data_IF_941128767446
#
_entry.id   IF_941128767446
#
_cell.length_a   1.000
_cell.length_b   1.000
_cell.length_c   1.000
_cell.angle_alpha   90.00
_cell.angle_beta   90.00
_cell.angle_gamma   90.00
#
_symmetry.space_group_name_H-M   'P 1'
#
loop_
_entity.id
_entity.type
_entity.pdbx_description
1 polymer ?
#
# COMPACT_ATOMS: atom_id res chain seq x y z
N UNK A 1 -49.31 4.29 -65.05
CA UNK A 1 -48.19 3.42 -64.72
C UNK A 1 -47.43 4.93 -63.33
N UNK A 2 -47.94 4.41 -62.09
CA UNK A 2 -47.25 5.10 -61.27
C UNK A 2 -46.81 4.33 -60.10
N UNK A 3 -45.17 4.24 -59.63
CA UNK A 3 -44.80 3.36 -58.71
C UNK A 3 -44.55 4.26 -57.44
N UNK A 4 -45.46 4.59 -56.38
CA UNK A 4 -45.01 4.84 -55.30
C UNK A 4 -44.43 3.80 -54.34
N UNK A 5 -42.70 4.87 -54.40
CA UNK A 5 -41.75 4.37 -53.14
C UNK A 5 -42.52 4.63 -52.24
N UNK A 6 -42.59 3.82 -51.02
CA UNK A 6 -42.64 4.05 -49.56
C UNK A 6 -41.04 4.16 -49.04
N UNK A 7 -41.18 4.75 -48.29
CA UNK A 7 -39.97 5.35 -47.72
C UNK A 7 -40.07 4.70 -46.40
N UNK A 8 -39.61 3.64 -45.71
CA UNK A 8 -39.77 3.13 -44.66
C UNK A 8 -38.99 3.72 -43.51
N UNK A 9 -39.56 4.76 -42.24
CA UNK A 9 -38.82 5.16 -41.60
C UNK A 9 -38.35 4.35 -40.56
N UNK A 10 -37.11 3.58 -40.46
CA UNK A 10 -36.78 2.90 -38.98
C UNK A 10 -37.16 3.82 -38.44
N UNK A 11 -37.53 3.77 -36.77
CA UNK A 11 -37.52 4.17 -35.80
C UNK A 11 -36.56 3.37 -35.35
N UNK A 12 -35.71 4.30 -34.83
CA UNK A 12 -34.24 3.58 -34.47
C UNK A 12 -35.05 3.89 -32.54
N UNK A 13 -35.35 3.29 -31.58
CA UNK A 13 -35.58 3.09 -30.50
C UNK A 13 -34.41 3.34 -29.74
N UNK A 14 -34.33 3.97 -28.58
CA UNK A 14 -33.54 4.23 -27.86
C UNK A 14 -33.43 2.73 -26.60
N UNK A 15 -32.92 2.02 -26.96
CA UNK A 15 -32.38 0.57 -26.40
C UNK A 15 -30.95 1.00 -25.51
N UNK A 16 -30.98 2.33 -24.91
CA UNK A 16 -29.55 2.65 -24.32
C UNK A 16 -29.87 3.25 -22.95
N UNK A 17 -30.13 2.57 -22.01
CA UNK A 17 -29.95 3.05 -20.45
C UNK A 17 -30.01 1.85 -19.28
N UNK A 18 -29.65 0.44 -19.61
CA UNK A 18 -29.65 -0.26 -18.74
C UNK A 18 -28.44 -1.09 -18.37
N UNK A 19 -27.63 -0.57 -19.23
CA UNK A 19 -25.88 -1.22 -19.42
C UNK A 19 -24.91 -0.51 -19.10
N UNK A 20 -25.08 0.21 -18.46
CA UNK A 20 -24.13 1.82 -18.19
C UNK A 20 -23.34 1.44 -16.80
N UNK A 21 -23.93 0.85 -15.69
CA UNK A 21 -22.93 0.67 -14.60
C UNK A 21 -22.08 0.16 -13.93
N UNK A 22 -21.81 -0.79 -15.40
CA UNK A 22 -20.42 -1.77 -15.00
C UNK A 22 -19.04 -0.55 -15.77
N UNK A 23 -19.10 0.22 -16.27
CA UNK A 23 -18.38 0.65 -17.44
C UNK A 23 -18.25 2.34 -16.92
N UNK A 24 -19.66 2.82 -16.00
CA UNK A 24 -19.56 3.90 -15.33
C UNK A 24 -18.56 3.92 -14.02
N UNK A 25 -19.22 2.90 -13.44
CA UNK A 25 -18.07 2.37 -12.44
C UNK A 25 -16.60 2.10 -12.90
N UNK A 26 -16.23 1.46 -13.73
CA UNK A 26 -14.73 1.50 -14.45
C UNK A 26 -14.24 2.25 -14.56
N UNK A 27 -15.06 3.15 -15.40
CA UNK A 27 -13.93 4.86 -15.84
C UNK A 27 -13.87 5.57 -14.81
N UNK A 28 -15.23 5.69 -13.90
CA UNK A 28 -14.78 6.68 -12.50
C UNK A 28 -13.75 6.02 -11.42
N UNK A 29 -13.37 4.67 -11.37
CA UNK A 29 -12.09 4.03 -10.73
C UNK A 29 -11.56 4.51 -11.04
N UNK A 30 -11.27 4.47 -13.09
CA UNK A 30 -9.87 4.75 -13.43
C UNK A 30 -9.54 6.28 -13.29
N UNK A 31 -10.22 7.08 -13.76
CA UNK A 31 -10.02 8.58 -13.35
C UNK A 31 -10.05 8.70 -12.10
N UNK A 32 -10.59 8.33 -10.84
CA UNK A 32 -10.21 8.18 -9.45
C UNK A 32 -8.57 7.60 -9.46
N UNK A 33 -8.30 6.88 -9.85
CA UNK A 33 -6.87 6.26 -9.66
C UNK A 33 -5.89 7.30 -10.22
N UNK A 34 -6.32 7.96 -11.50
CA UNK A 34 -5.15 8.90 -12.27
C UNK A 34 -5.14 9.94 -11.84
N UNK A 35 -6.60 10.71 -11.21
CA UNK A 35 -6.67 12.03 -10.69
C UNK A 35 -5.91 11.58 -8.95
N UNK A 36 -5.75 10.98 -8.35
CA UNK A 36 -5.15 10.49 -7.18
C UNK A 36 -3.75 10.34 -7.13
N UNK A 37 -3.18 9.54 -7.89
CA UNK A 37 -2.06 9.49 -8.14
C UNK A 37 -0.91 10.50 -8.49
N UNK A 38 -1.73 11.56 -9.49
CA UNK A 38 -0.94 12.81 -9.99
C UNK A 38 -1.09 14.05 -8.54
N UNK A 39 -2.33 13.53 -8.01
CA UNK A 39 -2.38 14.38 -6.37
C UNK A 39 -1.23 14.32 -5.44
N UNK A 40 -0.74 13.30 -5.27
CA UNK A 40 0.00 12.48 -4.77
C UNK A 40 1.25 12.47 -5.08
N UNK A 41 1.58 12.32 -6.06
CA UNK A 41 3.02 13.06 -6.80
C UNK A 41 3.62 14.36 -6.43
N UNK A 42 2.24 14.93 -7.16
CA UNK A 42 2.59 16.58 -6.91
C UNK A 42 2.52 16.98 -6.25
N UNK A 43 1.90 16.71 -5.00
CA UNK A 43 1.50 17.92 -2.97
C UNK A 43 2.18 16.81 -2.28
N UNK A 44 1.91 15.33 -2.20
CA UNK A 44 2.70 14.85 -1.30
C UNK A 44 4.36 14.45 -1.12
N UNK A 45 4.59 13.53 -2.18
CA UNK A 45 5.75 13.48 -2.99
C UNK A 45 6.46 14.59 -3.30
N UNK A 46 6.48 15.51 -3.66
CA UNK A 46 6.44 16.71 -4.52
C UNK A 46 7.80 16.41 -5.86
N UNK A 47 7.32 15.42 -6.84
CA UNK A 47 7.67 14.84 -7.73
C UNK A 47 7.13 15.14 -9.21
N UNK A 48 8.20 15.05 -9.71
CA UNK A 48 6.86 15.79 -12.07
C UNK A 48 5.77 15.15 -12.18
N UNK A 49 4.93 15.47 -11.78
CA UNK A 49 3.80 14.94 -12.07
C UNK A 49 3.89 14.26 -13.54
N UNK A 50 4.16 14.73 -14.71
CA UNK A 50 4.19 14.55 -15.93
C UNK A 50 5.75 13.32 -16.33
N UNK A 51 6.24 13.57 -15.43
CA UNK A 51 7.34 12.42 -15.42
C UNK A 51 6.83 11.35 -15.04
N UNK A 52 5.96 11.48 -13.69
CA UNK A 52 5.06 10.10 -12.47
C UNK A 52 3.79 9.96 -13.67
N UNK A 53 3.34 10.58 -14.43
CA UNK A 53 2.61 10.12 -15.35
C UNK A 53 3.15 8.63 -16.26
N UNK A 54 4.27 9.14 -16.88
CA UNK A 54 4.34 8.51 -18.35
C UNK A 54 5.26 7.61 -17.58
N UNK A 55 6.26 7.30 -16.37
CA UNK A 55 6.90 6.05 -16.19
C UNK A 55 5.99 5.04 -15.06
N UNK A 56 5.09 5.51 -14.53
CA UNK A 56 4.15 4.59 -13.87
C UNK A 56 2.39 4.68 -14.22
N UNK A 57 1.85 5.55 -14.58
CA UNK A 57 0.31 5.76 -14.74
C UNK A 57 -0.12 5.44 -16.35
N UNK A 58 0.70 5.57 -17.16
CA UNK A 58 0.22 5.67 -18.34
C UNK A 58 0.05 4.13 -18.66
N UNK A 59 2.36 3.59 -18.42
CA UNK A 59 2.08 2.12 -18.73
C UNK A 59 0.61 1.06 -18.42
N UNK A 60 0.25 1.77 -16.98
CA UNK A 60 -0.38 1.09 -16.05
C UNK A 60 -2.22 1.25 -16.75
N UNK A 61 -2.26 2.44 -17.20
CA UNK A 61 -3.58 2.22 -18.57
C UNK A 61 -3.23 1.60 -19.67
N UNK A 62 -2.36 1.07 -20.13
CA UNK A 62 -1.59 0.22 -21.17
C UNK A 62 -2.62 0.87 -22.60
N UNK A 63 -3.58 0.06 -23.36
CA UNK A 63 -3.91 0.43 -24.30
C UNK A 63 -5.27 1.37 -24.51
N UNK A 64 -5.75 2.12 -23.35
CA UNK A 64 -6.61 2.85 -23.12
C UNK A 64 -6.51 4.04 -22.89
N UNK A 65 -5.03 4.19 -22.29
CA UNK A 65 -4.29 5.54 -21.95
C UNK A 65 -4.62 6.91 -22.79
N UNK A 66 -4.97 6.61 -23.95
CA UNK A 66 -5.10 7.74 -25.01
C UNK A 66 -6.67 8.17 -25.08
N UNK A 67 -7.55 7.59 -24.03
CA UNK A 67 -8.66 8.01 -23.27
C UNK A 67 -8.41 8.87 -22.59
N UNK A 68 -7.38 9.07 -21.55
CA UNK A 68 -7.06 9.78 -20.55
C UNK A 68 -6.43 10.99 -20.57
N UNK A 69 -7.46 12.33 -20.05
CA UNK A 69 -6.52 13.32 -19.87
C UNK A 69 -6.80 13.86 -18.77
N UNK A 70 -5.66 14.88 -18.23
CA UNK A 70 -5.55 14.64 -16.58
C UNK A 70 -5.00 16.73 -16.54
N UNK A 71 -5.76 17.13 -15.77
CA UNK A 71 -4.62 18.29 -15.03
C UNK A 71 -4.56 18.80 -13.75
N UNK A 72 -3.28 19.31 -14.00
CA UNK A 72 -2.79 19.54 -12.25
C UNK A 72 -3.13 20.81 -12.07
N UNK A 73 -4.11 21.39 -10.83
CA UNK A 73 -3.80 22.92 -10.92
C UNK A 73 -3.38 22.95 -9.27
N UNK A 74 -2.57 23.62 -9.34
CA UNK A 74 -1.22 24.11 -8.26
C UNK A 74 -1.80 24.81 -7.43
N UNK A 75 -2.52 26.08 -8.17
CA UNK A 75 -3.01 26.99 -6.97
C UNK A 75 -4.52 26.66 -5.86
N UNK A 76 -5.29 25.33 -6.99
CA UNK A 76 -6.16 25.14 -5.98
C UNK A 76 -5.70 23.84 -4.83
N UNK A 77 -4.63 23.22 -5.65
CA UNK A 77 -4.20 22.06 -5.17
C UNK A 77 -4.61 20.59 -5.59
N UNK A 78 -4.98 20.72 -6.73
CA UNK A 78 -6.26 19.67 -6.84
C UNK A 78 -5.90 19.18 -8.14
N UNK A 79 -6.28 18.20 -8.55
CA UNK A 79 -6.25 17.16 -10.06
C UNK A 79 -7.20 16.67 -10.45
N UNK A 80 -7.59 16.88 -12.01
CA UNK A 80 -8.65 16.48 -12.42
C UNK A 80 -8.36 15.43 -13.53
N UNK A 81 -8.96 14.31 -13.70
CA UNK A 81 -8.82 12.95 -14.73
C UNK A 81 -10.08 13.03 -15.26
N UNK A 82 -10.26 12.51 -16.65
CA UNK A 82 -11.02 12.41 -17.07
C UNK A 82 -11.09 11.56 -18.76
N UNK A 83 -11.67 10.57 -19.25
CA UNK A 83 -12.01 9.37 -19.51
C UNK A 83 -12.88 9.93 -20.53
N UNK A 84 -12.22 10.06 -21.65
CA UNK A 84 -13.40 9.80 -22.82
C UNK A 84 -14.53 10.97 -23.04
N UNK A 85 -14.24 12.08 -21.65
CA UNK A 85 -15.39 12.73 -21.44
C UNK A 85 -16.63 12.16 -20.70
N UNK A 86 -16.48 10.94 -20.78
CA UNK A 86 -17.90 10.28 -20.25
C UNK A 86 -17.44 10.18 -18.56
N UNK A 87 -16.32 10.32 -18.38
CA UNK A 87 -16.14 10.25 -16.38
C UNK A 87 -15.31 11.49 -15.96
N UNK A 88 -15.34 11.80 -15.18
CA UNK A 88 -14.53 12.79 -14.49
C UNK A 88 -14.23 12.46 -12.99
N UNK A 89 -13.03 12.41 -11.94
CA UNK A 89 -12.70 12.86 -10.73
C UNK A 89 -12.00 13.71 -10.52
N UNK A 90 -11.99 14.04 -9.20
CA UNK A 90 -11.27 15.21 -8.93
C UNK A 90 -10.71 14.87 -7.59
N UNK A 91 -9.65 14.94 -7.31
CA UNK A 91 -8.37 15.03 -6.24
C UNK A 91 -8.63 16.08 -6.09
N UNK A 92 -8.67 16.53 -4.36
CA UNK A 92 -8.16 17.64 -3.61
C UNK A 92 -6.77 17.03 -2.37
N UNK A 93 -5.91 18.13 -2.74
CA UNK A 93 -4.65 17.98 -1.64
C UNK A 93 -5.33 18.51 -0.65
N UNK A 94 -5.39 17.86 0.71
CA UNK A 94 -5.80 18.48 2.41
C UNK A 94 -4.09 18.43 3.21
N UNK A 95 -3.48 18.82 2.79
CA UNK A 95 -2.01 19.15 3.26
C UNK A 95 -1.91 18.06 4.04
N UNK A 96 -1.69 18.08 5.47
CA UNK A 96 -0.80 16.35 6.28
C UNK A 96 -1.39 15.42 6.11
N UNK A 97 -3.43 15.50 5.46
CA UNK A 97 -3.82 14.46 5.08
C UNK A 97 -3.90 14.01 3.59
N UNK A 98 -2.74 14.24 3.07
CA UNK A 98 -2.45 13.96 1.79
C UNK A 98 -3.70 14.23 0.93
N UNK A 99 -3.92 13.30 -0.29
CA UNK A 99 -4.89 13.64 -0.94
C UNK A 99 -6.22 12.85 -1.29
N UNK A 100 -7.65 13.02 -1.59
CA UNK A 100 -8.72 12.78 -1.16
C UNK A 100 -9.32 12.85 -3.29
N UNK A 101 -9.91 11.47 -3.08
CA UNK A 101 -10.74 11.58 -4.04
C UNK A 101 -11.93 11.95 -4.09
N UNK A 102 -12.45 13.35 -4.87
CA UNK A 102 -14.11 13.28 -4.07
C UNK A 102 -14.73 12.84 -4.93
N UNK A 103 -15.45 12.40 -3.58
CA UNK A 103 -16.91 11.34 -3.93
C UNK A 103 -17.71 11.87 -3.00
N UNK A 104 -18.84 13.13 -3.73
CA UNK A 104 -19.91 14.10 -3.26
C UNK A 104 -18.96 15.39 -2.27
N UNK A 105 -19.95 15.69 -1.29
CA UNK A 105 -19.13 16.84 -0.47
C UNK A 105 -17.97 16.56 -0.25
N UNK A 106 -17.11 17.85 -0.34
CA UNK A 106 -15.88 17.17 0.71
C UNK A 106 -16.41 17.27 2.15
N UNK A 107 -15.16 17.01 2.79
CA UNK A 107 -15.13 16.51 4.44
C UNK A 107 -14.91 18.32 4.52
N UNK A 108 -14.83 18.39 5.65
CA UNK A 108 -15.11 19.44 6.94
C UNK A 108 -13.05 19.39 6.83
N UNK A 109 -12.96 20.52 6.73
CA UNK A 109 -11.50 20.77 6.79
C UNK A 109 -10.73 20.67 8.51
N UNK A 110 -10.01 19.52 9.03
CA UNK A 110 -9.33 19.06 9.88
C UNK A 110 -7.60 19.73 10.17
N UNK A 111 -7.88 20.78 10.72
CA UNK A 111 -6.53 21.23 11.37
C UNK A 111 -5.42 20.29 12.05
N UNK A 112 -4.29 19.70 11.57
CA UNK A 112 -3.72 19.27 12.41
C UNK A 112 -2.01 20.13 12.66
N UNK A 113 -1.90 19.56 13.83
CA UNK A 113 -0.61 19.90 14.12
C UNK A 113 0.87 19.50 13.71
N UNK A 114 0.84 20.71 12.78
CA UNK A 114 1.92 20.29 11.90
C UNK A 114 3.63 20.53 13.00
N UNK A 115 4.62 19.55 13.24
CA UNK A 115 5.70 19.74 13.43
C UNK A 115 6.75 19.82 12.44
N UNK A 116 7.41 20.50 12.34
CA UNK A 116 8.43 20.57 11.41
C UNK A 116 9.23 19.99 11.52
N UNK A 117 9.80 19.30 10.29
CA UNK A 117 10.61 17.96 10.14
C UNK A 117 12.13 18.39 11.07
N UNK A 118 12.55 17.83 11.70
CA UNK A 118 14.18 18.36 12.26
C UNK A 118 14.97 17.47 10.98
N UNK A 119 15.94 18.50 10.64
CA UNK A 119 16.85 18.16 10.13
C UNK A 119 17.31 16.38 10.03
N UNK A 120 17.42 15.83 8.96
CA UNK A 120 17.83 14.13 9.10
C UNK A 120 19.19 14.27 9.27
N UNK A 121 20.28 13.06 9.35
CA UNK A 121 21.81 13.31 9.21
C UNK A 121 21.80 13.39 7.58
N UNK A 122 23.02 13.98 6.65
CA UNK A 122 23.68 13.63 5.54
C UNK A 122 23.49 12.60 5.22
N UNK A 123 22.87 12.65 3.80
CA UNK A 123 23.18 11.51 3.00
C UNK A 123 24.24 10.31 3.10
N UNK A 124 23.84 9.07 3.65
CA UNK A 124 25.24 8.09 3.55
C UNK A 124 25.44 7.02 2.37
N UNK A 125 26.71 7.70 2.29
CA UNK A 125 27.25 6.98 0.98
C UNK A 125 27.99 5.55 1.25
N UNK A 126 28.05 4.26 0.85
CA UNK A 126 28.27 3.82 1.39
C UNK A 126 30.00 3.28 1.66
N UNK A 127 30.47 3.07 2.24
CA UNK A 127 32.20 3.05 2.77
C UNK A 127 32.52 1.92 1.93
N UNK A 128 32.19 0.94 1.11
CA UNK A 128 32.62 0.00 0.96
C UNK A 128 32.93 -0.05 -0.95
N UNK A 129 33.18 0.04 -1.66
CA UNK A 129 32.93 0.52 -3.15
C UNK A 129 32.24 -0.99 -3.62
N UNK A 130 32.52 -2.06 -3.32
CA UNK A 130 31.80 -3.09 -3.80
C UNK A 130 30.10 -2.93 -3.21
N UNK A 131 29.61 -2.39 -2.10
CA UNK A 131 28.69 -1.82 -1.30
C UNK A 131 27.93 -0.78 -2.54
N UNK A 132 28.52 0.20 -2.53
CA UNK A 132 28.43 1.36 -3.36
C UNK A 132 27.71 0.52 -5.25
N UNK A 133 28.91 -0.07 -6.20
CA UNK A 133 28.76 -1.23 -7.10
C UNK A 133 27.29 -1.69 -7.10
N UNK A 134 26.77 -2.67 -5.57
CA UNK A 134 25.90 -3.37 -5.61
C UNK A 134 24.24 -2.65 -5.75
N UNK A 135 24.75 -1.11 -5.31
CA UNK A 135 23.50 -0.20 -5.33
C UNK A 135 23.27 0.38 -6.98
N UNK A 136 24.74 0.28 -7.44
CA UNK A 136 24.56 0.83 -8.79
C UNK A 136 23.63 -0.01 -9.99
N UNK A 137 23.60 -1.49 -9.75
CA UNK A 137 23.00 -2.68 -10.09
C UNK A 137 21.81 -2.63 -9.45
N UNK A 138 21.59 -1.71 -8.53
CA UNK A 138 19.77 -1.76 -7.93
C UNK A 138 19.07 -0.89 -8.61
N UNK A 139 19.70 -0.18 -9.33
CA UNK A 139 19.21 1.05 -10.27
C UNK A 139 19.53 1.09 -11.87
N UNK A 140 20.35 0.61 -11.73
CA UNK A 140 20.49 -0.38 -13.46
C UNK A 140 18.91 -0.52 -13.87
N UNK A 141 18.88 0.36 -15.51
CA UNK A 141 17.69 0.10 -15.92
C UNK A 141 17.55 -1.29 -16.78
N UNK A 142 16.79 -1.85 -16.99
CA UNK A 142 16.34 -3.22 -17.81
C UNK A 142 16.56 -2.34 -19.81
N UNK A 143 17.01 -2.83 -20.48
CA UNK A 143 16.88 -2.21 -21.87
C UNK A 143 16.02 -2.05 -22.86
N UNK A 144 14.93 -3.26 -22.16
CA UNK A 144 13.44 -3.22 -22.66
C UNK A 144 12.33 -3.32 -22.09
N UNK A 145 11.02 -2.75 -21.71
CA UNK A 145 10.57 -2.63 -20.70
C UNK A 145 9.97 -4.57 -20.43
N UNK A 146 9.10 -4.38 -19.27
CA UNK A 146 8.99 -3.66 -18.47
C UNK A 146 10.47 -3.15 -17.57
N UNK A 147 10.13 -1.86 -17.27
CA UNK A 147 11.24 -1.45 -16.10
C UNK A 147 11.20 -1.33 -14.72
N UNK A 148 12.36 -0.92 -14.49
CA UNK A 148 12.52 -1.43 -13.18
C UNK A 148 12.38 0.27 -12.18
N UNK A 149 12.36 1.16 -12.83
CA UNK A 149 12.06 2.67 -12.11
C UNK A 149 12.25 2.72 -11.23
N UNK A 150 13.23 2.13 -10.36
CA UNK A 150 14.20 2.06 -9.36
C UNK A 150 13.90 3.64 -8.54
N UNK A 151 13.60 3.99 -7.50
CA UNK A 151 13.31 5.16 -7.14
C UNK A 151 14.31 5.72 -5.69
N UNK A 152 14.46 4.86 -4.96
CA UNK A 152 15.18 4.82 -3.65
C UNK A 152 15.61 3.63 -3.03
N UNK A 153 16.98 3.57 -2.46
CA UNK A 153 17.07 2.62 -1.79
C UNK A 153 17.73 3.11 -0.16
N UNK A 154 17.27 2.41 0.63
CA UNK A 154 17.86 2.40 2.35
C UNK A 154 18.28 0.60 2.46
N UNK A 155 19.44 0.89 2.59
CA UNK A 155 19.96 0.00 3.38
C UNK A 155 20.38 0.11 5.05
N UNK A 156 19.59 -0.86 6.21
CA UNK A 156 19.77 -0.56 7.39
C UNK A 156 20.62 -1.74 7.86
N UNK A 157 21.42 -1.67 8.64
CA UNK A 157 22.36 -2.72 9.42
C UNK A 157 22.62 -2.40 11.05
N UNK A 158 21.82 -3.40 12.05
CA UNK A 158 22.26 -2.96 13.29
C UNK A 158 21.38 -2.45 14.14
N UNK A 159 20.14 -1.07 13.08
CA UNK A 159 19.91 -0.08 13.29
C UNK A 159 20.33 1.20 12.81
N UNK A 160 21.72 1.18 11.81
CA UNK A 160 22.28 2.00 11.56
C UNK A 160 21.83 2.11 10.13
N UNK A 161 21.34 3.11 9.01
CA UNK A 161 22.08 3.41 7.87
C UNK A 161 23.45 3.23 7.51
N UNK A 162 23.39 1.81 6.50
CA UNK A 162 25.26 1.85 6.17
C UNK A 162 25.28 2.46 4.62
N UNK A 163 24.22 2.55 3.85
CA UNK A 163 24.26 2.47 2.39
C UNK A 163 22.90 3.45 1.65
N UNK A 164 22.80 4.25 1.31
CA UNK A 164 21.39 4.75 0.42
C UNK A 164 21.63 5.36 -0.52
N UNK A 165 20.67 5.31 -1.59
CA UNK A 165 20.64 5.96 -3.22
C UNK A 165 19.39 6.68 -3.12
N UNK A 166 19.40 7.85 -4.18
CA UNK A 166 18.11 8.05 -4.47
C UNK A 166 18.24 8.55 -6.01
N UNK A 167 17.43 8.28 -6.82
CA UNK A 167 17.27 8.79 -8.51
C UNK A 167 17.38 10.09 -8.42
N UNK A 168 17.63 10.81 -9.82
CA UNK A 168 17.27 12.17 -10.10
C UNK A 168 15.69 12.64 -9.92
N UNK A 169 15.85 13.88 -9.74
CA UNK A 169 14.30 14.03 -8.47
C UNK A 169 14.04 13.45 -7.39
N UNK A 170 14.45 12.51 -6.88
CA UNK A 170 13.80 11.83 -5.56
C UNK A 170 14.73 12.19 -4.57
N UNK A 171 14.40 12.69 -3.52
CA UNK A 171 15.82 12.67 -2.42
C UNK A 171 15.38 11.92 -0.57
N UNK A 172 15.86 12.27 0.39
CA UNK A 172 15.28 11.71 1.68
C UNK A 172 14.90 11.76 1.91
N UNK A 173 13.89 13.21 1.56
CA UNK A 173 12.72 13.55 2.37
C UNK A 173 11.43 13.16 1.38
N UNK A 174 11.58 12.98 0.34
CA UNK A 174 10.63 12.55 -0.44
C UNK A 174 10.00 11.26 -0.30
N UNK A 175 8.45 11.58 0.34
CA UNK A 175 7.55 10.57 0.22
C UNK A 175 7.03 9.65 -0.55
N UNK A 176 7.71 8.54 -0.58
CA UNK A 176 7.58 7.32 -1.32
C UNK A 176 6.18 6.64 -1.06
N UNK A 177 5.37 6.61 -2.26
CA UNK A 177 3.75 5.58 -2.14
C UNK A 177 4.51 4.18 -1.69
N UNK A 178 3.72 3.71 -0.38
CA UNK A 178 3.88 2.18 0.07
C UNK A 178 3.04 1.50 -0.58
N UNK A 179 1.82 1.65 -1.10
CA UNK A 179 1.13 0.78 -2.10
C UNK A 179 0.69 -0.31 -0.99
N UNK A 180 0.62 -1.64 -0.90
CA UNK A 180 0.26 -2.42 -0.16
C UNK A 180 1.04 -2.49 1.07
N UNK A 181 1.87 -2.37 1.20
CA UNK A 181 3.23 -2.06 2.13
C UNK A 181 2.37 -1.47 3.20
N UNK A 182 1.61 -0.32 3.09
CA UNK A 182 0.52 0.10 4.08
C UNK A 182 -0.18 -0.83 4.73
N UNK A 183 -0.17 -2.00 4.32
CA UNK A 183 -1.29 -2.66 5.06
C UNK A 183 -0.27 -3.65 6.47
N UNK A 184 1.22 -3.19 6.02
CA UNK A 184 1.96 -3.77 7.22
C UNK A 184 2.00 -2.77 8.49
N UNK A 185 1.27 -1.73 8.18
CA UNK A 185 1.53 -0.04 8.82
C UNK A 185 0.27 -0.80 9.82
N UNK A 186 -0.80 -0.66 8.96
CA UNK A 186 -2.55 -1.43 9.55
C UNK A 186 -2.04 -2.38 10.55
N UNK A 187 -1.24 -3.29 10.61
CA UNK A 187 -0.91 -4.39 11.46
C UNK A 187 -0.17 -3.70 12.54
N UNK A 188 0.34 -3.05 12.43
CA UNK A 188 1.31 -2.33 13.50
C UNK A 188 0.05 -1.63 14.42
N UNK A 189 -0.49 -0.53 14.28
CA UNK A 189 -1.67 -0.06 14.81
C UNK A 189 -2.78 -1.07 15.30
N UNK A 190 -2.79 -2.07 14.79
CA UNK A 190 -4.04 -3.06 15.78
C UNK A 190 -2.67 -3.35 16.58
N UNK A 191 -1.73 -4.10 16.12
CA UNK A 191 -1.04 -4.44 17.21
C UNK A 191 -1.12 -3.58 18.65
N UNK A 192 -0.75 -2.11 18.13
CA UNK A 192 -0.51 -1.41 19.03
C UNK A 192 -2.03 -1.13 20.19
N UNK A 193 -2.89 -1.47 19.53
CA UNK A 193 -4.57 -1.58 20.25
C UNK A 193 -4.54 -2.48 20.70
N UNK A 194 -3.64 -3.82 20.49
CA UNK A 194 -3.83 -4.98 20.66
C UNK A 194 -3.24 -4.93 22.48
N UNK A 195 -2.28 -4.38 22.62
CA UNK A 195 -0.86 -4.57 23.18
C UNK A 195 -2.05 -3.10 24.49
N UNK A 196 -2.31 -2.50 24.13
CA UNK A 196 -3.48 -1.37 25.49
C UNK A 196 -4.65 -1.68 25.75
N UNK A 197 -4.87 -3.43 25.05
CA UNK A 197 -6.62 -3.87 25.56
C UNK A 197 -7.62 -3.66 24.63
N UNK A 198 -7.69 -2.95 23.91
CA UNK A 198 -8.61 -2.25 23.48
C UNK A 198 -9.14 -3.64 22.06
N UNK A 199 -8.60 -4.45 22.00
CA UNK A 199 -9.24 -4.96 20.83
C UNK A 199 -8.00 -6.55 21.15
N UNK A 200 -8.56 -7.62 20.55
CA UNK A 200 -7.60 -8.88 20.63
C UNK A 200 -7.71 -9.57 19.53
N UNK A 201 -6.60 -9.87 18.82
CA UNK A 201 -6.41 -10.82 17.42
C UNK A 201 -7.93 -11.96 17.29
N UNK A 202 -7.90 -12.52 17.90
CA UNK A 202 -8.33 -13.56 18.25
C UNK A 202 -10.27 -12.88 18.25
N UNK A 203 -10.30 -11.88 18.68
CA UNK A 203 -11.64 -11.19 18.89
C UNK A 203 -12.60 -10.72 17.85
N UNK A 204 -13.79 -11.05 18.28
CA UNK A 204 -14.91 -10.74 16.90
C UNK A 204 -14.78 -8.93 16.56
N UNK A 205 -14.39 -9.14 14.82
CA UNK A 205 -13.91 -8.04 14.81
C UNK A 205 -15.32 -6.91 14.87
N UNK A 206 -15.31 -5.85 15.14
CA UNK A 206 -16.55 -4.59 15.82
C UNK A 206 -16.89 -4.60 14.32
N UNK A 207 -17.56 -4.89 13.68
CA UNK A 207 -17.87 -4.19 12.13
C UNK A 207 -19.27 -3.85 12.14
N UNK A 208 -19.47 -2.51 12.10
CA UNK A 208 -20.67 -1.96 12.67
C UNK A 208 -22.12 -2.25 11.37
N UNK A 209 -21.57 -3.15 10.54
CA UNK A 209 -22.67 -3.17 9.46
C UNK A 209 -23.92 -4.30 9.96
N UNK A 210 -23.18 -5.02 10.84
CA UNK A 210 -23.93 -6.42 11.01
C UNK A 210 -24.54 -7.15 12.72
N UNK A 211 -25.36 -5.98 12.59
CA UNK A 211 -26.94 -6.35 13.65
C UNK A 211 -27.45 -7.18 13.67
N UNK A 212 -27.63 -7.46 12.70
CA UNK A 212 -29.03 -8.68 12.67
C UNK A 212 -28.37 -10.30 12.90
N UNK A 213 -28.87 -10.65 14.27
CA UNK A 213 -28.49 -11.50 14.77
C UNK A 213 -28.43 -13.20 13.74
N UNK A 214 -27.73 -13.74 13.03
CA UNK A 214 -26.85 -15.04 12.07
C UNK A 214 -27.01 -14.58 10.85
N UNK A 215 -26.46 -13.55 10.88
CA UNK A 215 -25.47 -13.20 9.94
C UNK A 215 -23.88 -13.14 10.31
N UNK A 216 -23.67 -14.24 9.25
CA UNK A 216 -22.11 -15.16 9.84
C UNK A 216 -21.10 -14.24 9.48
N UNK A 217 -21.55 -13.50 9.10
CA UNK A 217 -20.13 -11.74 9.14
C UNK A 217 -19.95 -12.00 10.91
N UNK A 218 -20.55 -12.08 11.44
CA UNK A 218 -20.15 -12.29 13.23
C UNK A 218 -19.03 -12.62 13.50
N UNK A 219 -18.73 -13.98 12.75
CA UNK A 219 -17.76 -14.62 13.12
C UNK A 219 -16.71 -14.05 12.58
N UNK A 220 -16.11 -13.14 12.08
CA UNK A 220 -15.14 -12.76 11.51
C UNK A 220 -14.44 -11.95 12.73
N UNK A 221 -12.92 -12.59 12.81
CA UNK A 221 -12.21 -11.97 14.02
C UNK A 221 -11.20 -10.92 13.15
N UNK A 222 -10.58 -10.39 14.08
CA UNK A 222 -9.06 -9.35 13.67
C UNK A 222 -8.36 -10.36 13.22
N UNK A 223 -7.79 -11.41 13.50
CA UNK A 223 -7.22 -12.17 13.00
C UNK A 223 -7.33 -12.57 11.24
N UNK A 224 -8.70 -13.17 11.33
CA UNK A 224 -9.15 -13.08 9.80
C UNK A 224 -8.99 -12.47 9.03
N UNK A 225 -9.63 -11.04 9.30
CA UNK A 225 -8.75 -9.46 8.58
C UNK A 225 -7.43 -9.04 8.49
N UNK A 226 -6.61 -9.54 9.88
CA UNK A 226 -5.29 -9.72 9.16
C UNK A 226 -4.69 -10.36 8.46
N UNK A 227 -4.99 -11.81 8.11
CA UNK A 227 -4.46 -12.98 7.18
C UNK A 227 -5.01 -13.24 5.90
N UNK A 228 -6.28 -12.80 5.81
CA UNK A 228 -6.91 -12.44 4.69
C UNK A 228 -7.81 -13.50 4.27
N UNK A 229 -8.51 -13.90 5.40
CA UNK A 229 -9.70 -15.16 5.31
C UNK A 229 -10.85 -14.87 6.03
N UNK A 230 -11.43 -13.58 5.39
CA UNK A 230 -12.48 -12.68 6.33
C UNK A 230 -13.71 -13.85 5.25
N UNK A 231 -13.58 -14.53 4.04
CA UNK A 231 -14.27 -14.80 3.20
C UNK A 231 -15.33 -13.52 2.63
N UNK A 232 -14.94 -12.37 2.68
CA UNK A 232 -16.04 -11.26 1.77
C UNK A 232 -15.59 -11.06 0.70
N UNK A 233 -16.23 -11.34 -0.27
CA UNK A 233 -16.58 -11.30 -1.73
C UNK A 233 -16.37 -9.58 -2.24
N UNK A 234 -15.02 -9.93 -2.31
CA UNK A 234 -14.21 -8.22 -2.82
C UNK A 234 -13.19 -8.04 -3.82
N UNK A 235 -13.29 -9.36 -4.43
CA UNK A 235 -12.68 -9.72 -5.70
C UNK A 235 -10.70 -9.85 -5.15
N UNK A 236 -9.78 -9.76 -6.10
CA UNK A 236 -8.12 -10.14 -5.65
C UNK A 236 -7.71 -8.61 -6.09
N UNK A 237 -6.95 -8.61 -5.33
CA UNK A 237 -5.29 -6.82 -5.34
C UNK A 237 -4.59 -7.43 -5.68
N UNK A 238 -4.09 -8.46 -6.41
CA UNK A 238 -2.85 -9.31 -7.12
C UNK A 238 -2.58 -8.64 -8.03
N UNK A 239 -3.16 -8.12 -8.98
CA UNK A 239 -2.92 -7.37 -10.42
C UNK A 239 -2.77 -6.24 -9.99
N UNK A 240 -2.24 -5.61 -11.13
CA UNK A 240 -2.21 -4.56 -11.81
C UNK A 240 -2.35 -3.83 -13.25
N UNK A 241 -3.57 -3.97 -13.79
CA UNK A 241 -3.78 -4.05 -15.04
C UNK A 241 -5.10 -2.92 -15.36
N UNK A 242 -5.39 -2.62 -16.63
CA UNK A 242 -6.98 -1.91 -16.38
C UNK A 242 -7.87 -3.14 -16.32
N UNK A 243 -7.89 -3.98 -16.33
CA UNK A 243 -9.10 -4.49 -15.77
C UNK A 243 -9.20 -4.88 -14.63
N UNK A 244 -8.49 -4.25 -13.50
CA UNK A 244 -8.67 -4.12 -12.33
C UNK A 244 -9.97 -3.22 -11.70
N UNK A 245 -9.74 -2.36 -12.90
CA UNK A 245 -10.95 -0.86 -12.76
C UNK A 245 -12.83 -1.45 -12.96
N UNK A 246 -12.53 -3.09 -12.93
CA UNK A 246 -13.66 -3.62 -12.63
C UNK A 246 -13.62 -4.39 -11.53
N UNK A 247 -12.80 -4.65 -10.33
CA UNK A 247 -12.61 -5.29 -9.43
C UNK A 247 -13.31 -4.77 -8.82
N UNK A 248 -14.09 -5.05 -7.26
CA UNK A 248 -14.66 -4.88 -6.35
C UNK A 248 -13.49 -3.61 -5.38
N UNK A 249 -12.06 -4.13 -5.09
CA UNK A 249 -11.30 -3.94 -4.44
C UNK A 249 -10.33 -2.66 -4.94
N UNK A 250 -10.65 -2.17 -6.27
CA UNK A 250 -10.32 -1.29 -6.87
C UNK A 250 -11.42 0.13 -6.66
N UNK A 251 -12.86 -0.35 -7.10
CA UNK A 251 -14.00 0.54 -6.88
C UNK A 251 -14.01 1.12 -5.24
N UNK A 252 -13.49 -0.01 -4.28
CA UNK A 252 -14.02 0.33 -2.90
C UNK A 252 -12.89 1.24 -2.53
N UNK A 253 -11.16 1.51 -3.23
CA UNK A 253 -10.34 2.75 -3.05
C UNK A 253 -10.47 4.23 -3.65
N UNK A 254 -11.10 3.84 -5.12
CA UNK A 254 -11.00 5.03 -5.77
C UNK A 254 -12.72 5.28 -6.22
N UNK A 255 -13.61 4.62 -5.54
CA UNK A 255 -15.22 4.83 -5.84
C UNK A 255 -16.38 4.75 -4.62
N UNK A 256 -15.91 4.75 -3.65
CA UNK A 256 -16.28 4.60 -2.47
C UNK A 256 -15.90 6.23 -1.40
N UNK A 257 -16.85 6.62 -0.78
CA UNK A 257 -16.70 7.52 0.35
C UNK A 257 -16.46 7.24 1.39
N UNK A 258 -17.17 5.96 2.06
CA UNK A 258 -16.77 5.22 3.00
C UNK A 258 -16.32 3.68 2.81
N UNK A 259 -15.31 3.46 2.58
CA UNK A 259 -14.47 2.37 2.53
C UNK A 259 -14.39 1.11 4.18
N UNK A 260 -14.59 1.42 4.67
CA UNK A 260 -15.11 0.06 5.81
C UNK A 260 -16.45 0.09 5.63
N UNK A 261 -17.45 0.92 5.14
CA UNK A 261 -18.64 0.68 5.45
C UNK A 261 -18.80 -0.57 4.41
N UNK A 262 -18.05 0.33 2.99
CA UNK A 262 -18.87 -0.68 1.63
C UNK A 262 -18.03 -1.68 1.92
N UNK A 263 -16.88 -2.03 2.46
CA UNK A 263 -15.89 -3.65 2.37
C UNK A 263 -17.19 -4.38 3.49
N UNK A 264 -17.89 -3.69 4.64
CA UNK A 264 -18.38 -4.46 5.24
C UNK A 264 -20.42 -5.27 5.04
N UNK A 265 -20.27 -4.17 4.03
CA UNK A 265 -21.43 -4.64 3.10
C UNK A 265 -21.51 -5.65 2.26
N UNK A 266 -20.54 -5.94 1.98
CA UNK A 266 -20.34 -6.98 0.88
C UNK A 266 -20.65 -8.11 1.19
N UNK A 267 -21.14 -9.27 0.84
CA UNK A 267 -21.18 -10.57 1.06
C UNK A 267 -19.82 -11.87 1.65
N UNK A 268 -20.62 -12.66 2.01
CA UNK A 268 -19.10 -14.05 2.00
C UNK A 268 -19.54 -14.44 1.06
N UNK A 269 -18.12 -15.25 0.23
CA UNK A 269 -18.42 -15.70 -0.54
C UNK A 269 -17.91 -17.52 -0.06
N UNK A 270 -17.23 -17.17 1.18
CA UNK A 270 -16.76 -18.42 2.22
C UNK A 270 -16.69 -18.30 3.61
N UNK A 271 -16.86 -19.55 4.52
CA UNK A 271 -16.88 -19.06 6.14
C UNK A 271 -15.94 -18.14 6.53
N UNK A 272 -16.16 -17.70 7.24
CA UNK A 272 -14.56 -17.08 7.81
C UNK A 272 -13.81 -18.19 8.42
N UNK A 273 -12.01 -17.97 7.84
CA UNK A 273 -10.74 -18.72 8.28
C UNK A 273 -10.65 -19.88 7.24
N UNK A 274 -11.70 -20.17 6.16
CA UNK A 274 -11.97 -21.70 5.41
C UNK A 274 -10.39 -21.25 4.54
N UNK A 275 -10.68 -19.74 3.60
CA UNK A 275 -9.87 -19.36 2.50
C UNK A 275 -9.78 -18.14 2.23
N UNK A 276 -7.95 -18.38 1.96
CA UNK A 276 -7.50 -17.01 1.73
C UNK A 276 -7.84 -16.76 0.24
N UNK A 277 -7.93 -15.12 0.21
CA UNK A 277 -8.16 -14.61 -0.68
C UNK A 277 -7.11 -13.21 -0.37
N UNK A 278 -6.26 -12.35 -1.19
CA UNK A 278 -5.40 -11.49 -0.81
C UNK A 278 -6.45 -10.19 -1.29
N UNK A 279 -7.30 -9.16 -0.20
CA UNK A 279 -7.90 -8.32 -0.88
C UNK A 279 -8.02 -6.57 -0.02
N UNK A 280 -8.33 -5.60 -0.38
CA UNK A 280 -7.85 -4.81 0.13
C UNK A 280 -9.69 -4.23 1.27
N UNK A 281 -10.28 -4.86 1.10
CA UNK A 281 -11.68 -4.76 2.30
C UNK A 281 -11.37 -5.50 3.17
N UNK A 282 -10.56 -6.12 3.82
CA UNK A 282 -10.06 -6.68 4.86
C UNK A 282 -8.93 -5.41 5.70
N UNK A 283 -8.17 -5.25 4.87
CA UNK A 283 -7.17 -4.04 5.57
C UNK A 283 -8.65 -2.86 6.08
N UNK A 284 -9.03 -2.70 5.38
CA UNK A 284 -9.94 -1.30 5.48
C UNK A 284 -11.11 -1.73 6.76
N UNK A 285 -11.33 -2.55 6.46
CA UNK A 285 -12.36 -3.40 7.86
C UNK A 285 -11.36 -3.16 9.37
N UNK A 286 -10.46 -3.19 8.74
CA UNK A 286 -8.87 -3.09 10.06
C UNK A 286 -8.66 -1.01 10.28
N UNK A 287 -8.44 -1.09 9.18
CA UNK A 287 -8.75 0.92 9.57
C UNK A 287 -10.39 1.62 9.96
N UNK A 288 -11.19 0.84 9.65
CA UNK A 288 -12.35 1.47 10.20
C UNK A 288 -12.34 1.00 11.72
N UNK A 289 -11.49 0.03 12.04
CA UNK A 289 -11.73 -0.19 13.49
C UNK A 289 -10.64 0.68 14.28
N UNK A 290 -9.34 0.57 13.44
CA UNK A 290 -8.46 1.71 13.93
C UNK A 290 -9.19 3.27 14.34
N UNK A 291 -9.74 3.81 13.57
CA UNK A 291 -10.62 4.91 13.72
C UNK A 291 -11.20 4.95 15.04
N UNK A 292 -12.09 3.87 14.62
CA UNK A 292 -13.38 3.90 15.48
C UNK A 292 -12.48 4.04 17.48
N UNK A 293 -11.42 3.16 17.25
CA UNK A 293 -11.53 3.38 18.52
C UNK A 293 -10.06 4.34 19.07
N UNK A 294 -9.79 5.06 17.80
CA UNK A 294 -8.98 6.67 18.14
C UNK A 294 -9.51 7.72 17.78
N UNK A 295 -10.69 8.05 18.09
CA UNK A 295 -11.69 9.18 18.41
C UNK A 295 -12.07 9.52 17.16
N UNK A 296 -12.80 8.62 15.88
CA UNK A 296 -13.69 8.69 15.25
C UNK A 296 -13.96 9.01 14.08
N UNK A 297 -12.61 9.88 13.87
CA UNK A 297 -12.34 10.52 12.80
C UNK A 297 -10.39 10.58 12.14
N UNK A 298 -10.41 11.41 11.26
CA UNK A 298 -8.82 11.27 10.51
C UNK A 298 -7.82 11.88 11.73
N UNK A 299 -8.03 12.89 12.44
CA UNK A 299 -7.31 13.87 13.56
C UNK A 299 -7.21 12.69 14.80
N UNK A 300 -8.20 12.00 14.85
CA UNK A 300 -7.89 11.30 16.19
C UNK A 300 -7.22 9.97 16.21
N UNK A 301 -6.73 8.91 14.65
CA UNK A 301 -6.54 8.42 13.93
C UNK A 301 -4.58 8.88 13.68
N UNK A 302 -4.41 10.36 13.84
CA UNK A 302 -3.09 10.95 12.86
C UNK A 302 -2.51 11.10 14.16
N UNK A 303 -3.32 11.40 15.43
CA UNK A 303 -2.82 11.79 16.52
C UNK A 303 -2.43 10.48 17.30
N UNK A 304 -3.22 9.61 17.01
CA UNK A 304 -2.74 8.19 17.59
C UNK A 304 -1.37 7.62 16.96
N UNK A 305 -1.53 7.58 15.70
CA UNK A 305 -0.40 6.69 14.95
C UNK A 305 0.85 7.75 15.18
N UNK A 306 0.72 9.12 15.09
CA UNK A 306 1.76 9.79 15.90
C UNK A 306 2.29 9.14 16.84
N UNK A 307 1.69 9.46 18.09
CA UNK A 307 2.44 9.37 19.43
C UNK A 307 2.77 7.92 19.78
N UNK A 308 1.69 7.03 18.90
CA UNK A 308 1.92 5.17 19.47
C UNK A 308 2.98 4.92 18.60
N UNK A 309 2.95 5.08 17.13
CA UNK A 309 3.97 4.54 16.34
C UNK A 309 5.05 5.68 15.52
N UNK A 310 4.68 6.24 15.06
CA UNK A 310 5.35 7.21 14.25
C UNK A 310 6.75 8.11 14.43
N UNK A 311 6.38 8.85 15.79
CA UNK A 311 7.30 9.66 16.44
C UNK A 311 7.86 8.74 17.21
N UNK A 312 7.52 7.78 17.60
CA UNK A 312 8.57 6.89 18.69
C UNK A 312 9.49 6.02 17.56
N UNK A 313 9.22 6.24 16.45
CA UNK A 313 10.12 6.01 15.47
C UNK A 313 11.40 6.63 14.59
N UNK A 314 10.60 7.60 15.16
CA UNK A 314 11.20 8.91 14.35
C UNK A 314 10.98 8.89 13.03
N UNK A 315 9.94 8.53 12.46
CA UNK A 315 9.29 8.76 10.98
C UNK A 315 8.73 10.10 11.10
N UNK A 316 9.58 11.05 10.49
CA UNK A 316 9.40 12.75 10.38
C UNK A 316 8.43 12.84 9.10
N UNK A 317 8.73 11.82 7.87
CA UNK A 317 8.03 12.47 6.62
C UNK A 317 6.92 11.31 6.29
N UNK A 318 5.96 11.22 6.91
CA UNK A 318 4.74 10.51 6.83
C UNK A 318 3.55 11.17 6.39
N UNK A 319 2.89 11.02 5.84
CA UNK A 319 1.66 10.85 5.13
C UNK A 319 0.68 9.64 5.01
N UNK A 320 -0.74 9.58 5.83
CA UNK A 320 -1.60 8.75 5.89
C UNK A 320 -2.72 9.26 5.36
N UNK A 321 -3.17 8.85 3.87
CA UNK A 321 -4.13 9.33 3.91
C UNK A 321 -5.47 8.81 3.83
N UNK A 322 -6.84 9.24 3.48
CA UNK A 322 -8.03 9.43 4.80
C UNK A 322 -9.14 9.44 3.58
N UNK A 323 -10.12 8.75 4.00
CA UNK A 323 -11.42 8.34 3.10
C UNK A 323 -12.23 10.28 3.39
N UNK A 324 -13.54 9.61 3.04
CA UNK A 324 -14.03 11.13 3.14
C UNK A 324 -14.81 11.40 4.50
N UNK A 325 -14.99 9.98 5.52
CA UNK A 325 -15.27 10.06 6.63
C UNK A 325 -14.34 9.65 8.16
N UNK A 326 -13.18 9.95 7.45
CA UNK A 326 -11.96 9.45 8.53
C UNK A 326 -11.07 8.53 8.39
N UNK A 327 -11.74 7.47 7.92
CA UNK A 327 -11.12 6.15 7.54
C UNK A 327 -9.66 5.80 7.38
N UNK A 328 -8.84 5.55 7.67
CA UNK A 328 -7.11 5.55 6.93
C UNK A 328 -7.35 4.68 6.00
N UNK A 329 -6.57 5.01 5.06
CA UNK A 329 -6.41 4.20 3.79
C UNK A 329 -5.82 3.37 3.73
N UNK A 330 -5.71 2.69 4.86
CA UNK A 330 -4.23 1.37 5.54
C UNK A 330 -4.07 0.31 4.60
N UNK A 331 -4.81 0.52 3.24
CA UNK A 331 -4.56 -0.49 2.31
C UNK A 331 -3.60 -0.44 1.58
N UNK A 332 -3.24 1.07 0.94
CA UNK A 332 -2.55 1.48 0.27
C UNK A 332 -2.07 2.12 0.40
N UNK A 333 -2.60 3.43 0.84
CA UNK A 333 -2.54 5.27 0.72
C UNK A 333 -1.77 5.74 2.23
N UNK A 334 -0.27 5.19 2.29
CA UNK A 334 0.75 6.00 3.34
C UNK A 334 1.92 6.05 2.74
N UNK A 335 2.33 7.09 2.45
CA UNK A 335 3.40 7.72 1.98
C UNK A 335 4.40 8.28 3.16
N UNK A 336 5.92 7.84 2.80
CA UNK A 336 6.96 7.88 3.58
C UNK A 336 7.66 8.42 3.10
N UNK A 337 9.20 8.56 3.49
CA UNK A 337 10.76 8.91 3.04
C UNK A 337 10.96 7.43 3.10
N UNK A 338 12.07 7.08 2.38
CA UNK A 338 12.67 5.63 1.80
C UNK A 338 13.04 5.26 3.63
N UNK A 339 13.66 6.82 4.37
CA UNK A 339 14.39 6.00 5.60
C UNK A 339 13.08 5.82 6.27
N UNK A 340 12.26 6.29 6.64
CA UNK A 340 11.02 6.22 7.62
C UNK A 340 10.72 4.89 7.15
N UNK A 341 10.09 4.62 6.27
CA UNK A 341 10.56 3.03 5.99
C UNK A 341 10.79 1.83 6.38
N UNK A 342 12.24 2.14 6.39
CA UNK A 342 13.71 1.43 6.97
C UNK A 342 13.25 1.42 8.27
N UNK A 343 12.81 2.14 9.41
CA UNK A 343 12.60 2.39 10.11
C UNK A 343 11.34 1.73 10.90
N UNK A 344 10.23 1.42 10.28
CA UNK A 344 9.37 0.60 10.33
C UNK A 344 9.97 -0.43 10.10
N UNK A 345 10.75 -1.14 9.24
CA UNK A 345 11.02 -2.40 9.19
C UNK A 345 11.90 -2.45 10.66
N UNK A 346 12.52 -1.88 11.10
CA UNK A 346 13.90 -1.83 12.41
C UNK A 346 13.10 -2.18 13.10
N UNK A 347 11.55 -1.67 13.34
CA UNK A 347 10.83 -2.06 14.46
C UNK A 347 10.33 -3.46 14.53
N UNK A 348 10.03 -4.19 13.24
CA UNK A 348 9.87 -5.68 13.43
C UNK A 348 11.29 -6.50 13.20
N UNK A 349 12.67 -5.90 13.07
CA UNK A 349 13.69 -6.60 13.26
C UNK A 349 14.10 -6.64 14.78
N UNK A 350 13.20 -5.56 15.43
CA UNK A 350 13.62 -5.41 16.85
C UNK A 350 12.78 -5.88 17.57
N UNK A 351 11.93 -6.78 17.27
CA UNK A 351 10.53 -7.97 17.97
C UNK A 351 9.59 -6.91 18.70
N UNK A 352 9.19 -5.70 18.09
CA UNK A 352 8.17 -4.63 18.53
C UNK A 352 9.02 -3.56 19.41
N UNK A 353 10.10 -3.22 20.08
CA UNK A 353 10.90 -2.59 20.26
C UNK A 353 11.36 -1.22 19.85
N UNK A 354 11.24 0.10 19.77
CA UNK A 354 12.01 0.80 20.03
C UNK A 354 12.55 1.83 20.76
N UNK A 355 13.76 2.70 20.74
CA UNK A 355 14.91 3.11 22.01
C UNK A 355 14.02 2.65 22.91
N UNK A 356 14.06 1.14 23.32
CA UNK A 356 13.78 0.82 25.14
C UNK A 356 12.26 0.58 25.02
N UNK A 357 11.31 0.82 24.48
CA UNK A 357 10.00 0.74 25.07
C UNK A 357 9.51 -0.77 23.92
N UNK A 358 8.42 -0.60 24.35
CA UNK A 358 7.89 -1.94 23.50
C UNK A 358 6.19 -1.29 22.74
N UNK A 359 6.76 -1.27 21.97
CA UNK A 359 5.70 -0.62 20.65
C UNK A 359 4.42 -1.37 20.49
N UNK A 360 4.97 -2.96 20.06
CA UNK A 360 4.14 -3.92 19.75
C UNK A 360 4.16 -4.95 20.91
N UNK A 361 3.38 -5.77 20.87
CA UNK A 361 3.01 -6.46 21.74
C UNK A 361 3.95 -7.90 21.84
N UNK A 362 4.77 -8.49 23.16
CA UNK A 362 5.48 -9.63 22.78
C UNK A 362 4.91 -11.08 22.13
N UNK A 363 5.48 -11.82 21.30
CA UNK A 363 5.37 -12.19 20.17
C UNK A 363 4.31 -11.58 18.54
N UNK A 364 4.12 -10.33 18.84
CA UNK A 364 3.31 -9.94 17.73
C UNK A 364 4.14 -10.29 16.06
N UNK A 365 5.38 -10.05 16.37
CA UNK A 365 6.24 -10.03 15.14
C UNK A 365 6.61 -11.02 14.55
N UNK A 366 6.97 -12.49 15.64
CA UNK A 366 6.51 -13.72 15.07
C UNK A 366 5.01 -14.12 14.85
N UNK A 367 4.13 -13.55 15.47
CA UNK A 367 2.55 -13.56 14.75
C UNK A 367 2.14 -13.07 13.54
N UNK A 368 2.85 -12.14 13.37
CA UNK A 368 2.68 -11.22 11.56
C UNK A 368 3.62 -11.83 10.86
N UNK A 369 4.67 -12.42 10.83
CA UNK A 369 5.61 -13.33 9.97
C UNK A 369 5.35 -14.85 9.77
N UNK A 370 4.27 -15.17 10.69
CA UNK A 370 3.98 -16.64 10.37
C UNK A 370 2.85 -17.21 9.30
N UNK A 371 3.39 -17.71 8.19
CA UNK A 371 2.60 -17.58 6.97
C UNK A 371 1.42 -18.62 7.45
N UNK A 372 -0.08 -17.58 6.87
CA UNK A 372 -1.17 -18.22 6.80
C UNK A 372 -1.46 -19.23 6.19
N UNK A 373 -2.23 -20.53 6.84
CA UNK A 373 -2.65 -21.57 5.80
C UNK A 373 -3.25 -21.16 4.50
N UNK A 374 -3.40 -21.95 3.18
CA UNK A 374 -4.02 -21.50 2.21
C UNK A 374 -3.35 -20.44 1.50
N UNK A 375 -2.26 -19.55 1.94
CA UNK A 375 -1.39 -19.01 1.27
C UNK A 375 0.22 -19.29 0.61
N UNK A 376 -0.03 -20.82 0.38
CA UNK A 376 1.80 -21.16 0.28
C UNK A 376 2.10 -20.51 -1.19
N UNK A 377 1.27 -20.80 -2.08
CA UNK A 377 1.43 -20.23 -3.43
C UNK A 377 2.54 -18.37 -3.17
N UNK A 378 2.01 -17.87 -2.71
CA UNK A 378 2.35 -16.17 -2.57
C UNK A 378 3.47 -16.22 -1.15
N UNK A 379 3.00 -16.90 -0.33
CA UNK A 379 3.82 -16.84 1.23
C UNK A 379 3.45 -15.62 1.90
N UNK A 380 1.67 -15.48 1.97
CA UNK A 380 1.44 -14.48 2.80
C UNK A 380 1.02 -15.42 4.53
N UNK A 381 1.11 -13.78 5.07
CA UNK A 381 0.98 -14.24 6.72
C UNK A 381 0.25 -12.79 7.30
N UNK A 382 0.00 -12.71 8.09
CA UNK A 382 -0.93 -11.37 9.01
C UNK A 382 -0.14 -9.63 8.43
N UNK A 383 -0.67 -9.49 7.29
CA UNK A 383 -0.30 -8.21 7.01
C UNK A 383 1.13 -8.17 6.13
N UNK A 384 1.92 -9.20 5.77
CA UNK A 384 3.36 -9.41 5.82
C UNK A 384 3.80 -10.51 4.33
N UNK A 385 4.18 -10.03 3.83
CA UNK A 385 5.15 -11.60 2.91
C UNK A 385 5.94 -12.16 3.46
N UNK A 386 6.23 -13.25 3.61
CA UNK A 386 7.20 -14.27 4.95
C UNK A 386 7.63 -15.70 3.94
N UNK A 387 8.72 -15.74 4.34
CA UNK A 387 9.93 -16.86 3.70
C UNK A 387 9.61 -18.28 4.75
N UNK A 388 9.17 -17.37 5.74
CA UNK A 388 9.11 -18.64 6.79
C UNK A 388 7.88 -19.95 6.83
N UNK A 389 8.20 -20.90 5.88
CA UNK A 389 7.21 -21.95 6.13
C UNK A 389 7.13 -22.30 4.68
N UNK A 390 6.63 -23.60 3.89
CA UNK A 390 6.67 -23.95 2.59
C UNK A 390 5.72 -23.23 1.78
N UNK A 391 6.18 -23.52 0.75
CA UNK A 391 5.00 -23.06 -0.69
C UNK A 391 6.35 -22.57 -1.86
N UNK A 392 5.85 -22.12 -2.56
CA UNK A 392 6.40 -21.76 -3.30
C UNK A 392 6.84 -20.15 -4.05
N UNK A 393 5.86 -19.56 -2.81
CA UNK A 393 6.14 -18.10 -2.75
C UNK A 393 7.17 -17.84 -1.96
N UNK A 394 7.86 -18.80 -0.87
CA UNK A 394 8.64 -18.73 -0.24
C UNK A 394 9.58 -19.39 -0.71
N UNK A 395 10.02 -20.40 -1.28
CA UNK A 395 11.06 -21.12 -2.32
C UNK A 395 11.26 -19.72 -3.22
N UNK A 396 10.47 -19.16 -3.69
CA UNK A 396 10.96 -18.40 -5.10
C UNK A 396 11.56 -17.44 -4.79
N UNK A 397 11.55 -17.06 -3.35
CA UNK A 397 12.19 -15.91 -2.74
C UNK A 397 13.54 -15.99 -2.28
N UNK A 398 13.45 -17.32 -1.67
CA UNK A 398 14.59 -18.30 -1.04
C UNK A 398 15.74 -18.36 -1.86
N UNK A 399 15.22 -19.10 -3.22
CA UNK A 399 16.04 -19.70 -4.66
C UNK A 399 17.04 -18.23 -5.22
N UNK A 400 17.00 -17.29 -4.84
CA UNK A 400 16.82 -15.46 -5.23
C UNK A 400 17.73 -15.58 -4.16
N UNK A 401 18.46 -16.02 -3.03
CA UNK A 401 19.38 -15.88 -1.90
C UNK A 401 18.53 -14.70 -0.81
N UNK A 402 17.42 -14.60 -0.80
CA UNK A 402 16.64 -13.79 0.33
C UNK A 402 16.47 -15.13 1.74
N UNK A 403 16.74 -14.39 3.04
CA UNK A 403 17.15 -16.02 3.50
C UNK A 403 15.56 -16.41 3.86
N UNK A 404 15.57 -17.75 4.56
CA UNK A 404 14.47 -18.54 5.01
C UNK A 404 13.75 -17.80 6.13
N UNK A 405 14.65 -16.93 7.03
CA UNK A 405 13.48 -16.25 8.37
C UNK A 405 13.29 -14.90 7.72
N UNK A 406 13.31 -14.48 6.79
CA UNK A 406 13.51 -12.79 5.92
C UNK A 406 11.72 -13.19 5.84
N UNK A 407 10.96 -11.76 6.34
CA UNK A 407 9.38 -11.51 5.86
C UNK A 407 9.61 -9.72 5.28
N UNK A 408 8.71 -9.42 4.59
CA UNK A 408 8.42 -8.15 4.07
C UNK A 408 7.45 -7.44 4.31
N UNK A 409 7.05 -6.09 4.31
CA UNK A 409 6.14 -5.44 3.85
C UNK A 409 6.48 -5.05 2.50
N UNK A 410 5.26 -5.35 1.23
CA UNK A 410 5.48 -5.29 -0.03
C UNK A 410 4.26 -4.71 -0.78
N UNK A 411 4.28 -3.80 -1.32
CA UNK A 411 3.54 -2.86 -2.18
C UNK A 411 3.28 -3.10 -3.88
N UNK A 412 2.76 -2.89 -4.74
CA UNK A 412 2.73 -2.97 -5.91
C UNK A 412 3.59 -1.52 -6.57
N UNK A 413 4.35 -1.84 -7.75
CA UNK A 413 5.59 -1.44 -8.36
C UNK A 413 6.34 -1.37 -7.92
N UNK A 414 6.84 -2.65 -7.01
CA UNK A 414 8.22 -2.91 -6.10
C UNK A 414 8.47 -1.55 -5.15
N UNK A 415 7.76 -1.85 -4.13
CA UNK A 415 7.51 -1.16 -2.87
C UNK A 415 8.32 -2.40 -2.09
N UNK A 416 9.43 -2.51 -1.25
CA UNK A 416 9.77 -3.60 -0.20
C UNK A 416 10.77 -3.02 0.76
N UNK A 417 9.92 -3.39 1.88
CA UNK A 417 10.79 -3.19 3.06
C UNK A 417 11.17 -4.73 3.79
N UNK A 418 12.24 -5.35 3.13
CA UNK A 418 12.96 -6.51 3.17
C UNK A 418 13.36 -6.71 4.89
N UNK A 419 12.79 -7.61 5.63
CA UNK A 419 13.58 -7.81 6.95
C UNK A 419 13.99 -9.23 7.15
N UNK A 420 15.10 -9.14 7.63
CA UNK A 420 16.19 -10.19 7.61
C UNK A 420 17.16 -10.29 8.94
N UNK A 421 16.14 -10.98 9.82
CA UNK A 421 16.38 -11.02 11.51
C UNK A 421 17.88 -11.85 11.65
N UNK A 422 18.37 -12.38 11.05
CA UNK A 422 19.61 -13.59 10.96
C UNK A 422 20.68 -13.24 10.05
N UNK A 423 20.47 -11.85 9.71
CA UNK A 423 21.02 -11.24 9.17
C UNK A 423 21.72 -9.39 9.77
N UNK A 424 20.33 -9.01 11.03
CA UNK A 424 20.06 -7.69 11.61
C UNK A 424 20.09 -6.79 10.32
N UNK A 425 19.31 -7.25 9.49
CA UNK A 425 19.64 -6.51 8.45
C UNK A 425 18.02 -5.94 7.89
N UNK A 426 17.52 -4.57 7.00
CA UNK A 426 16.46 -3.97 6.72
C UNK A 426 17.45 -3.59 5.32
N UNK A 427 16.03 -4.12 4.32
CA UNK A 427 16.59 -3.06 2.80
C UNK A 427 15.00 -2.55 2.23
N UNK A 428 15.21 -1.40 2.13
CA UNK A 428 14.03 -0.38 1.92
C UNK A 428 14.16 -0.27 0.53
N UNK A 429 13.64 -0.39 -0.56
CA UNK A 429 13.30 -0.43 -1.81
C UNK A 429 12.02 -0.06 -2.63
N UNK A 430 11.92 1.41 -3.31
CA UNK A 430 10.96 2.02 -3.53
C UNK A 430 11.01 1.86 -5.24
N UNK A 431 9.89 1.78 -6.60
CA UNK A 431 10.29 2.19 -7.10
C UNK A 431 8.94 2.22 -8.43
N UNK A 432 9.26 2.41 -9.72
CA UNK A 432 7.71 1.94 -10.10
C UNK A 432 8.26 1.13 -11.33
N UNK A 433 7.94 -0.30 -10.52
CA UNK A 433 8.09 -1.67 -11.66
C UNK A 433 7.21 -2.12 -11.83
N UNK A 434 6.64 -1.83 -12.70
CA UNK A 434 5.05 -3.11 -13.66
C UNK A 434 5.01 -4.34 -14.10
N UNK A 435 6.56 -4.70 -14.23
CA UNK A 435 6.33 -6.44 -14.13
C UNK A 435 5.23 -6.95 -13.29
N UNK A 436 4.82 -8.13 -13.67
CA UNK A 436 3.78 -8.79 -12.52
C UNK A 436 4.53 -9.29 -11.35
N UNK A 437 5.73 -9.40 -11.05
CA UNK A 437 6.48 -9.69 -9.71
C UNK A 437 6.97 -8.60 -9.33
N UNK A 438 6.71 -7.32 -10.03
CA UNK A 438 7.41 -5.89 -9.07
C UNK A 438 8.76 -5.81 -8.95
N UNK A 439 9.63 -6.01 -10.11
CA UNK A 439 11.00 -6.75 -9.66
C UNK A 439 11.71 -7.36 -8.78
N UNK A 440 10.66 -8.03 -8.06
CA UNK A 440 11.16 -9.08 -7.16
C UNK A 440 12.74 -9.48 -7.39
N UNK A 441 13.32 -10.25 -8.70
CA UNK A 441 14.22 -10.36 -8.92
C UNK A 441 15.92 -9.36 -8.64
N UNK A 442 15.54 -8.38 -8.97
CA UNK A 442 16.27 -6.88 -8.41
C UNK A 442 16.39 -6.85 -7.08
N UNK A 443 15.43 -6.86 -6.32
CA UNK A 443 15.59 -6.80 -5.26
C UNK A 443 16.02 -7.75 -4.26
N UNK A 444 15.98 -8.85 -4.92
CA UNK A 444 16.11 -10.20 -4.38
C UNK A 444 18.23 -10.27 -4.21
N UNK A 445 18.31 -10.22 -5.50
CA UNK A 445 19.76 -9.29 -5.77
C UNK A 445 20.75 -8.42 -5.06
N UNK A 446 19.65 -7.36 -4.97
CA UNK A 446 20.18 -6.66 -3.63
C UNK A 446 20.42 -6.86 -2.65
N UNK A 447 19.81 -7.73 -1.80
CA UNK A 447 19.57 -8.24 -0.71
C UNK A 447 20.93 -9.56 -0.86
N UNK A 448 21.03 -9.87 -1.63
CA UNK A 448 21.98 -11.33 -1.76
C UNK A 448 23.59 -10.31 -1.20
N UNK A 449 23.37 -9.58 -2.40
CA UNK A 449 24.30 -8.74 -2.53
C UNK A 449 25.13 -8.34 -1.15
N UNK A 450 24.33 -7.03 -0.19
CA UNK A 450 24.19 -7.24 0.49
C UNK A 450 24.90 -7.96 1.50
N UNK A 451 24.01 -8.78 1.83
CA UNK A 451 24.54 -9.81 2.28
C UNK A 451 25.93 -10.90 2.60
N UNK A 452 26.04 -10.60 0.69
CA UNK A 452 27.97 -11.34 0.72
C UNK A 452 28.93 -10.50 0.88
N UNK A 453 28.67 -8.47 0.84
CA UNK A 453 29.60 -7.62 1.22
C UNK A 453 29.57 -6.94 2.31
N UNK A 454 28.79 -7.49 3.42
CA UNK A 454 28.47 -7.56 4.38
C UNK A 454 28.10 -8.34 6.07
N UNK A 455 29.23 -9.47 5.93
CA UNK A 455 29.03 -10.63 6.43
C UNK A 455 28.96 -9.94 8.45
N UNK A 456 27.96 -11.03 8.45
CA UNK A 456 28.07 -10.27 10.38
C UNK A 456 29.06 -10.43 11.14
N UNK A 457 29.55 -9.67 11.57
CA UNK A 457 30.65 -10.22 12.07
C UNK A 457 30.02 -11.03 13.27
N UNK A 458 30.87 -12.03 13.75
CA UNK A 458 30.59 -13.47 14.92
C UNK A 458 30.38 -12.55 16.33
N UNK A 459 29.09 -12.69 16.67
CA UNK A 459 29.56 -11.92 18.11
C UNK A 459 30.93 -13.12 19.01
N UNK A 460 31.97 -12.44 19.12
CA UNK A 460 32.01 -13.72 20.32
C UNK A 460 31.84 -13.77 21.12
N UNK A 461 31.59 -15.40 21.12
CA UNK A 461 30.76 -16.14 22.10
C UNK A 461 31.51 -16.02 23.66
N UNK A 462 31.02 -15.08 24.13
CA UNK A 462 31.42 -15.26 25.88
C UNK A 462 30.90 -16.22 26.68
N UNK A 463 32.18 -17.57 26.74
CA UNK A 463 31.79 -18.72 27.22
C UNK A 463 31.72 -18.26 28.86
#
# INVERSE_FOLDING_TARGET
>A
MHRSIAVAALAAAPILLSGCGPIDRATGVATGFVSHQLCSAAFVSRVEPETFYREAIAPSLGPVEFLVSHKVDRERAEVTASFAGLATSRSVYRGPLGCLVLRGDPPAPVALAQTPPVPGPDLVEPADPALSAALDRAFEERPAPPFRQTKAVVVMRDGQVIAERYAPGYTMDTRLPGWSATKSVTNALIGILVRQGKVTAQGQAPIAARASAGDPRHTISIDNLLRMTSGIDCGQSLTSSARDAFDPSAHLVFGERDMAAFAGSLPLKAAPGRDWTYTNCNTLLLSGIIRDQTGGDAAGVMAFARRELFDKLGMQHVTLEFDTVGTPIGASHMFASARDWARFGQLYLNDGLAGGERILPEGWVDYSATMTPGSEEFGYAAGFWTNRGPGAGARYRIDRGIPADAFMARGAWGQYIVVVPSQRLVVARFGAALDWRNDMDGVARLVADVIALTPRTQAATVR
#
